data_IF_614826739850
#
_entry.id   IF_614826739850
#
_cell.length_a   1.000
_cell.length_b   1.000
_cell.length_c   1.000
_cell.angle_alpha   90.00
_cell.angle_beta   90.00
_cell.angle_gamma   90.00
#
_symmetry.space_group_name_H-M   'P 1'
#
loop_
_entity.id
_entity.type
_entity.pdbx_description
1 polymer ?
#
# COMPACT_ATOMS: atom_id res chain seq x y z
N UNK A 1 -12.57 -8.78 -5.64
CA UNK A 1 -11.75 -7.97 -5.93
C UNK A 1 -10.44 -8.20 -5.43
N UNK A 2 -9.16 -8.46 -6.96
CA UNK A 2 -8.00 -9.06 -6.45
C UNK A 2 -7.58 -7.83 -6.27
N UNK A 3 -6.24 -7.59 -5.08
CA UNK A 3 -5.63 -6.34 -4.89
C UNK A 3 -3.77 -7.14 -4.54
N UNK A 4 -3.05 -6.20 -5.83
CA UNK A 4 -1.86 -6.33 -5.68
C UNK A 4 -0.95 -5.69 -4.88
N UNK A 5 0.05 -6.36 -4.03
CA UNK A 5 0.05 -5.65 -3.06
C UNK A 5 1.46 -5.13 -3.32
N UNK A 6 2.23 -3.70 -3.70
CA UNK A 6 3.33 -3.05 -3.71
C UNK A 6 4.87 -3.36 -2.84
N UNK A 7 3.95 -2.77 -1.67
CA UNK A 7 4.63 -2.26 -0.16
C UNK A 7 4.05 -2.62 1.23
N UNK A 8 4.53 -2.97 1.97
CA UNK A 8 4.02 -3.27 3.37
C UNK A 8 4.59 -2.82 4.54
N UNK A 9 4.01 -2.50 5.33
CA UNK A 9 4.89 -2.15 6.56
C UNK A 9 4.00 -2.42 7.78
N UNK A 10 4.79 -3.01 8.97
CA UNK A 10 4.16 -3.48 10.39
C UNK A 10 4.33 -2.13 10.90
N UNK A 11 4.00 -1.53 11.72
CA UNK A 11 3.63 -0.43 12.96
C UNK A 11 2.50 -0.40 14.02
N UNK A 12 2.45 1.04 14.24
CA UNK A 12 1.61 1.20 15.40
C UNK A 12 1.44 2.51 15.34
N UNK A 13 0.47 3.06 15.92
CA UNK A 13 -0.22 4.35 15.83
C UNK A 13 0.46 5.57 17.20
N UNK A 14 0.66 4.36 18.07
CA UNK A 14 0.94 5.44 19.48
C UNK A 14 2.40 4.91 20.21
N UNK A 15 2.97 3.49 19.96
CA UNK A 15 4.26 3.24 20.29
C UNK A 15 5.39 3.38 19.56
N UNK A 16 4.92 3.45 18.05
CA UNK A 16 6.23 3.26 17.10
C UNK A 16 6.70 4.90 16.73
N UNK A 17 7.50 5.01 17.49
CA UNK A 17 8.72 6.10 17.30
C UNK A 17 8.96 7.18 15.77
N UNK A 18 8.65 5.55 14.68
CA UNK A 18 9.07 5.87 13.65
C UNK A 18 8.29 5.80 12.24
N UNK A 19 6.77 6.12 13.48
CA UNK A 19 5.51 5.44 12.38
C UNK A 19 5.55 6.42 10.78
N UNK A 20 5.58 7.70 11.03
CA UNK A 20 5.59 8.57 9.94
C UNK A 20 6.51 8.49 9.10
N UNK A 21 7.81 8.11 9.26
CA UNK A 21 9.12 7.89 8.33
C UNK A 21 8.53 6.37 7.50
N UNK A 22 8.16 5.43 8.31
CA UNK A 22 7.85 3.92 7.71
C UNK A 22 6.37 4.42 6.94
N UNK A 23 5.18 4.68 7.45
CA UNK A 23 4.55 4.97 6.45
C UNK A 23 4.83 5.59 4.86
N UNK A 24 5.73 7.09 5.02
CA UNK A 24 6.27 7.78 4.30
C UNK A 24 7.17 6.63 3.44
N UNK A 25 7.85 5.68 3.91
CA UNK A 25 8.82 4.93 3.00
C UNK A 25 8.15 3.87 2.46
N UNK A 26 7.07 3.57 3.14
CA UNK A 26 5.89 2.49 1.85
C UNK A 26 5.12 3.00 0.73
N UNK A 27 4.57 4.39 1.40
CA UNK A 27 4.05 5.09 -0.18
C UNK A 27 5.25 5.38 -1.07
N UNK A 28 6.51 5.98 -0.62
CA UNK A 28 7.78 6.16 -1.94
C UNK A 28 7.86 4.84 -2.25
N UNK A 29 8.06 4.00 -1.66
CA UNK A 29 8.15 2.37 -2.03
C UNK A 29 7.52 2.12 -3.22
N UNK A 30 5.88 2.15 -3.34
CA UNK A 30 5.12 1.63 -3.89
C UNK A 30 5.18 2.88 -5.33
N UNK A 31 5.32 4.20 -4.93
CA UNK A 31 5.32 5.04 -5.96
C UNK A 31 5.90 4.73 -7.23
N UNK A 32 7.10 3.72 -6.79
CA UNK A 32 8.42 3.99 -7.52
C UNK A 32 8.10 2.58 -8.86
N UNK A 33 6.88 1.92 -8.17
CA UNK A 33 6.40 0.63 -8.94
C UNK A 33 5.45 0.97 -9.96
N UNK A 34 4.90 2.29 -9.47
CA UNK A 34 3.75 3.10 -10.04
C UNK A 34 4.45 3.76 -11.83
N UNK A 35 4.13 3.51 -12.69
CA UNK A 35 4.97 4.23 -13.90
C UNK A 35 3.36 5.78 -14.40
N UNK A 36 2.70 6.27 -13.10
CA UNK A 36 1.91 7.83 -13.25
C UNK A 36 0.73 7.66 -14.12
N UNK A 37 0.69 5.89 -14.23
CA UNK A 37 -0.99 5.97 -14.63
C UNK A 37 -2.02 6.15 -13.68
N UNK A 38 -3.28 6.28 -14.38
CA UNK A 38 -4.70 6.01 -13.20
C UNK A 38 -4.66 4.88 -12.93
N UNK A 39 -4.03 4.32 -11.82
CA UNK A 39 -4.45 3.32 -11.24
C UNK A 39 -4.72 3.24 -9.96
N UNK A 40 -5.68 2.80 -9.63
CA UNK A 40 -6.71 3.09 -7.99
C UNK A 40 -5.38 2.70 -7.40
N UNK A 41 -5.22 3.38 -6.27
CA UNK A 41 -4.09 3.36 -5.27
C UNK A 41 -4.81 3.18 -3.74
N UNK A 42 -4.60 1.85 -3.04
CA UNK A 42 -5.22 1.72 -1.80
C UNK A 42 -4.28 1.71 -0.74
N UNK A 43 -4.51 1.74 0.27
CA UNK A 43 -3.65 1.74 1.37
C UNK A 43 -4.71 1.08 2.40
N UNK A 44 -4.74 -0.40 2.75
CA UNK A 44 -4.82 -1.42 3.20
C UNK A 44 -4.47 -1.94 4.71
N UNK A 45 -4.90 -1.50 5.78
CA UNK A 45 -4.44 -1.97 6.98
C UNK A 45 -5.10 -3.00 7.82
N UNK A 46 -4.99 -4.33 8.04
CA UNK A 46 -5.07 -5.64 8.11
C UNK A 46 -4.06 -6.38 8.98
N UNK A 47 -3.95 -7.22 9.30
CA UNK A 47 -3.46 -8.26 10.35
C UNK A 47 -3.09 -6.95 12.27
N UNK A 48 -4.21 -6.61 12.16
CA UNK A 48 -4.04 -6.09 13.66
C UNK A 48 -3.70 -7.09 14.79
N UNK A 49 -3.05 -7.14 15.79
CA UNK A 49 -2.70 -7.83 16.62
C UNK A 49 -3.56 -7.96 17.71
N UNK A 50 -4.09 -6.52 17.99
CA UNK A 50 -5.36 -6.94 18.65
C UNK A 50 -6.73 -6.00 18.28
N UNK A 51 -6.64 -4.63 18.49
CA UNK A 51 -7.15 -3.67 18.00
C UNK A 51 -7.03 -2.64 17.31
N UNK A 52 -7.01 -1.53 17.63
CA UNK A 52 -6.96 -0.58 16.77
C UNK A 52 -5.18 0.58 17.49
N UNK A 53 -4.81 0.34 18.49
CA UNK A 53 -3.92 -0.01 19.67
C UNK A 53 -3.00 -0.91 19.63
N UNK A 54 -3.47 -1.89 18.64
CA UNK A 54 -2.15 -3.07 18.68
C UNK A 54 -1.23 -2.94 17.69
N UNK A 55 -0.05 -3.70 17.04
CA UNK A 55 0.53 -3.86 15.72
C UNK A 55 -0.79 -3.75 14.65
N UNK A 56 -0.48 -2.85 13.79
CA UNK A 56 -1.36 -3.74 12.56
C UNK A 56 -0.18 -3.41 10.69
N UNK A 57 -0.30 -4.25 10.00
CA UNK A 57 0.03 -4.04 8.75
C UNK A 57 -0.33 -3.09 7.63
N UNK A 58 -0.05 -2.16 7.53
CA UNK A 58 -0.54 -1.29 6.06
C UNK A 58 0.37 -1.85 5.01
N UNK A 59 -0.67 -2.53 3.87
CA UNK A 59 0.12 -2.60 2.55
C UNK A 59 -0.55 -1.45 1.72
N UNK A 60 0.21 -1.30 0.57
CA UNK A 60 0.18 -0.73 -0.62
C UNK A 60 -0.63 -1.22 -1.57
N UNK A 61 -1.41 -1.05 -1.91
CA UNK A 61 -1.76 -2.37 -3.28
C UNK A 61 -3.03 -1.63 -4.31
N UNK A 62 -2.79 -1.86 -5.09
CA UNK A 62 -3.83 -1.11 -6.55
C UNK A 62 -4.18 -2.52 -6.93
N UNK A 63 -5.72 -2.32 -7.74
CA UNK A 63 -6.53 -3.58 -8.15
C UNK A 63 -6.02 -4.05 -9.32
N UNK A 64 -5.89 -5.24 -9.39
CA UNK A 64 -5.09 -6.02 -10.40
C UNK A 64 -5.69 -5.36 -12.33
N UNK A 65 -6.87 -5.22 -12.28
CA UNK A 65 -7.75 -5.17 -13.49
C UNK A 65 -6.66 -3.75 -13.70
N UNK A 66 -6.66 -2.44 -12.73
CA UNK A 66 -6.19 -1.60 -13.25
C UNK A 66 -4.68 -1.71 -13.78
N UNK A 67 -4.37 -2.38 -13.31
CA UNK A 67 -2.63 -2.70 -14.37
C UNK A 67 -2.69 -3.26 -15.55
N UNK A 68 -3.94 -4.07 -15.75
CA UNK A 68 -4.09 -4.74 -17.37
C UNK A 68 -4.88 -4.35 -18.56
N UNK A 69 -5.62 -2.51 -17.92
CA UNK A 69 -5.97 -1.61 -18.90
C UNK A 69 -4.90 -0.67 -19.47
N UNK A 70 -3.80 -0.95 -18.85
CA UNK A 70 -2.55 0.12 -19.41
C UNK A 70 -1.70 -0.59 -20.14
N UNK A 71 -1.73 -2.03 -20.09
CA UNK A 71 -0.81 -2.55 -21.25
C UNK A 71 -1.57 -2.52 -22.36
N UNK A 72 -2.62 -2.27 -22.59
CA UNK A 72 -3.13 -2.29 -24.00
C UNK A 72 -3.45 -1.31 -24.89
N UNK A 73 -3.01 0.30 -24.33
CA UNK A 73 -3.12 1.16 -25.14
C UNK A 73 -1.94 1.81 -25.75
N UNK A 74 -1.28 1.10 -26.45
CA UNK A 74 -0.32 1.53 -27.40
C UNK A 74 -0.45 0.55 -29.13
N UNK A 75 -1.87 0.46 -29.20
CA UNK A 75 -1.50 0.07 -31.03
C UNK A 75 -1.74 1.61 -32.05
#
# INVERSE_FOLDING_TARGET
>A
MILTVLSHVRTNNFSDPQLLDKLSQAWQSASRLLDGSNTVRSGVYHQYESNYKGNYTLSIAVEAASLAADAGSHE
#
